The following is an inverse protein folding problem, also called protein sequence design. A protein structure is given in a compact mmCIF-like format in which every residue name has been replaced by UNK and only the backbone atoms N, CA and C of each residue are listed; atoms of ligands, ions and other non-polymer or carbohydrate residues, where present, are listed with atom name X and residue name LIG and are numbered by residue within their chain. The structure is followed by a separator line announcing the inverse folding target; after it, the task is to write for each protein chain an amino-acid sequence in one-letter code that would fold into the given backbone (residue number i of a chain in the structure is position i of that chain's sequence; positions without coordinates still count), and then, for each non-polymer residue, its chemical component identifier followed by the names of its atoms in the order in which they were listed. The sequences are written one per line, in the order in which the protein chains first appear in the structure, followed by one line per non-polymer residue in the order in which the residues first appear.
data_IF_401695106458
#
_entry.id   IF_401695106458
#
_cell.length_a   1.000
_cell.length_b   1.000
_cell.length_c   1.000
_cell.angle_alpha   90.00
_cell.angle_beta   90.00
_cell.angle_gamma   90.00
#
_symmetry.space_group_name_H-M   'P 1'
#
loop_
_entity.id
_entity.type
_entity.pdbx_description
1 polymer ?
#
# COMPACT_ATOMS: atom_id res chain seq x y z
N UNK A 1 18.80 19.72 -39.85
CA UNK A 1 19.55 19.50 -38.86
C UNK A 1 18.94 19.53 -37.33
N UNK A 2 18.30 18.79 -37.18
CA UNK A 2 17.13 18.90 -35.90
C UNK A 2 17.74 17.76 -34.91
N UNK A 3 17.97 19.27 -33.30
CA UNK A 3 18.25 18.69 -32.33
C UNK A 3 16.91 17.97 -31.53
N UNK A 4 17.08 16.56 -31.33
CA UNK A 4 15.85 15.75 -30.57
C UNK A 4 16.83 15.50 -29.33
N UNK A 5 15.64 16.75 -28.42
CA UNK A 5 15.93 16.82 -26.84
C UNK A 5 15.60 15.40 -26.37
N UNK A 6 16.31 14.66 -26.07
CA UNK A 6 15.45 13.29 -25.04
C UNK A 6 15.18 13.56 -23.86
N UNK A 7 14.05 13.23 -23.58
CA UNK A 7 12.98 13.21 -22.84
C UNK A 7 13.46 11.66 -22.05
N UNK A 8 14.20 11.79 -21.11
CA UNK A 8 14.41 10.47 -19.98
C UNK A 8 12.95 10.15 -19.86
N UNK A 9 12.48 9.28 -20.35
CA UNK A 9 11.36 8.48 -19.77
C UNK A 9 11.04 8.49 -18.06
N UNK A 10 9.97 8.75 -17.34
CA UNK A 10 9.89 8.85 -16.10
C UNK A 10 9.98 7.31 -15.35
N UNK A 11 9.99 5.97 -15.85
CA UNK A 11 10.17 5.02 -15.50
C UNK A 11 11.48 4.47 -14.65
N UNK A 12 12.68 4.78 -14.94
CA UNK A 12 13.97 4.35 -14.15
C UNK A 12 13.52 4.87 -12.15
N UNK A 13 12.79 5.89 -12.06
CA UNK A 13 12.84 6.45 -10.38
C UNK A 13 11.86 5.60 -10.11
N UNK A 14 10.73 4.58 -10.45
CA UNK A 14 9.68 3.49 -10.15
C UNK A 14 10.31 2.20 -9.91
N UNK A 15 11.21 2.09 -10.51
CA UNK A 15 12.17 0.61 -10.50
C UNK A 15 12.82 1.01 -9.13
N UNK A 16 13.48 1.86 -9.21
CA UNK A 16 14.66 2.48 -8.29
C UNK A 16 13.23 2.59 -6.31
N UNK A 17 12.50 3.12 -6.52
CA UNK A 17 11.51 3.34 -5.58
C UNK A 17 10.47 2.00 -5.03
N UNK A 18 10.62 1.16 -6.29
CA UNK A 18 10.31 -0.11 -6.01
C UNK A 18 11.30 -0.98 -5.09
N UNK A 19 12.57 -1.45 -5.46
CA UNK A 19 13.19 -1.75 -5.02
C UNK A 19 13.91 -1.38 -3.91
N UNK A 20 13.67 0.24 -3.03
CA UNK A 20 14.25 0.90 -2.04
C UNK A 20 12.56 0.28 -1.05
N UNK A 21 11.68 0.41 -1.51
CA UNK A 21 10.40 0.07 -1.12
C UNK A 21 10.32 -1.19 -0.59
N UNK A 22 10.72 -2.19 -1.36
CA UNK A 22 10.70 -3.38 -0.93
C UNK A 22 11.54 -4.01 0.17
N UNK A 23 12.84 -3.33 0.61
CA UNK A 23 13.81 -3.33 1.12
C UNK A 23 13.29 -2.83 2.28
N UNK A 24 12.78 -1.75 2.54
CA UNK A 24 11.95 -1.14 3.74
C UNK A 24 10.51 -1.87 4.06
N UNK A 25 9.71 -2.48 3.02
CA UNK A 25 8.34 -2.86 3.92
C UNK A 25 8.74 -4.28 4.26
N UNK A 26 9.38 -5.47 3.99
CA UNK A 26 9.88 -6.83 4.40
C UNK A 26 9.62 -6.77 5.45
N UNK A 27 8.36 -7.66 6.15
CA UNK A 27 8.14 -8.17 7.86
C UNK A 27 9.31 -8.45 8.51
N UNK A 28 10.41 -8.50 7.72
CA UNK A 28 11.76 -8.73 8.85
C UNK A 28 12.78 -8.08 8.67
N UNK A 29 12.43 -6.80 8.49
CA UNK A 29 13.46 -5.80 8.09
C UNK A 29 14.29 -5.43 9.55
N UNK A 30 15.80 -5.58 9.33
CA UNK A 30 16.61 -5.82 10.71
C UNK A 30 16.63 -4.57 10.90
N UNK A 31 15.80 -3.17 10.45
CA UNK A 31 16.44 -2.02 11.04
C UNK A 31 15.08 -1.48 11.59
N UNK A 32 14.03 -2.24 11.36
CA UNK A 32 12.32 -2.12 12.55
C UNK A 32 12.63 -3.17 13.42
N UNK A 33 13.07 -3.93 13.30
CA UNK A 33 13.93 -5.13 14.85
C UNK A 33 14.60 -4.27 15.40
N UNK A 34 15.48 -3.72 14.66
CA UNK A 34 16.35 -2.68 15.81
C UNK A 34 15.90 -1.43 16.34
N UNK A 35 15.24 -0.88 15.69
CA UNK A 35 14.07 0.03 16.39
C UNK A 35 13.57 -0.09 17.55
N UNK A 36 12.68 -1.34 16.97
CA UNK A 36 11.74 -1.86 17.85
C UNK A 36 12.68 -2.28 19.48
N UNK A 37 13.59 -2.86 19.00
CA UNK A 37 14.25 -3.00 20.11
C UNK A 37 15.40 -1.84 20.83
N UNK A 38 15.58 -0.97 19.78
CA UNK A 38 15.89 -0.01 20.66
C UNK A 38 14.88 1.06 21.46
N UNK A 39 13.75 0.90 20.34
CA UNK A 39 12.54 1.47 21.48
C UNK A 39 11.98 0.96 23.06
N UNK A 40 12.28 -0.40 22.85
CA UNK A 40 12.57 -1.54 24.12
C UNK A 40 13.66 -1.31 25.30
N UNK A 41 14.54 -1.14 24.94
CA UNK A 41 16.03 -0.70 25.37
C UNK A 41 15.62 0.98 25.90
N UNK A 42 14.95 1.75 25.48
CA UNK A 42 14.93 3.07 25.58
C UNK A 42 13.75 3.04 27.06
N UNK A 43 13.17 2.47 26.66
CA UNK A 43 11.54 2.10 27.60
C UNK A 43 11.94 1.80 28.91
N UNK A 44 13.12 0.80 29.09
CA UNK A 44 13.58 0.23 30.49
C UNK A 44 14.71 1.31 31.06
N UNK A 45 15.28 2.28 30.46
CA UNK A 45 16.01 3.27 31.34
C UNK A 45 15.06 4.11 31.65
N UNK A 46 13.56 4.72 30.62
CA UNK A 46 12.75 5.80 31.02
C UNK A 46 11.99 5.13 32.52
N UNK A 47 11.68 3.60 32.76
CA UNK A 47 11.33 3.08 33.96
C UNK A 47 11.32 3.98 35.23
N UNK A 48 13.16 5.16 35.15
CA UNK A 48 13.61 5.22 36.74
C UNK A 48 13.05 6.67 36.48
N UNK A 49 13.04 7.47 35.54
CA UNK A 49 12.61 8.96 35.36
C UNK A 49 11.38 8.74 35.18
N UNK A 50 10.72 7.94 34.51
CA UNK A 50 8.93 7.75 34.67
C UNK A 50 8.61 7.85 36.15
N UNK A 51 9.03 7.29 37.46
CA UNK A 51 8.63 7.22 38.42
C UNK A 51 8.85 8.62 39.44
N UNK A 52 9.39 9.74 38.99
CA UNK A 52 9.87 11.05 39.54
C UNK A 52 8.62 11.82 38.70
N UNK A 53 8.40 11.44 37.15
CA UNK A 53 7.66 12.42 36.26
C UNK A 53 5.95 12.43 36.93
N UNK A 54 6.06 10.70 37.34
CA UNK A 54 4.57 10.36 37.09
C UNK A 54 3.97 11.34 38.40
N UNK A 55 5.20 11.53 39.95
CA UNK A 55 4.54 11.76 41.01
C UNK A 55 4.37 13.22 40.65
N UNK A 56 5.42 14.02 39.44
CA UNK A 56 4.83 15.20 39.55
C UNK A 56 3.66 15.62 38.73
N UNK A 57 3.52 14.49 37.88
CA UNK A 57 1.98 14.96 36.86
C UNK A 57 1.12 14.47 38.04
N UNK A 58 0.81 13.37 38.84
CA UNK A 58 -0.21 13.44 39.60
C UNK A 58 -0.26 14.79 40.84
N UNK A 59 0.19 15.49 40.78
CA UNK A 59 0.41 16.72 41.91
C UNK A 59 0.12 17.84 40.63
N UNK A 60 0.10 17.80 39.15
CA UNK A 60 -0.40 18.80 38.54
C UNK A 60 -2.16 18.50 38.15
N UNK A 61 -2.76 17.12 38.03
CA UNK A 61 -3.75 16.84 37.88
C UNK A 61 -4.51 17.24 38.48
N UNK A 62 -4.24 17.71 39.85
CA UNK A 62 -5.24 17.74 40.54
C UNK A 62 -5.72 19.65 41.22
N UNK A 63 -5.50 20.52 39.81
CA UNK A 63 -5.38 21.72 39.61
C UNK A 63 -5.60 22.64 38.42
N UNK A 64 -5.63 21.43 37.03
CA UNK A 64 -5.94 22.09 36.29
C UNK A 64 -6.57 21.61 34.97
N UNK A 65 -7.57 22.26 34.88
CA UNK A 65 -8.44 22.12 33.53
C UNK A 65 -7.77 22.09 31.82
N UNK A 66 -7.03 21.25 32.18
CA UNK A 66 -6.04 21.31 30.96
C UNK A 66 -6.58 19.83 30.34
N UNK A 67 -7.35 19.62 28.89
CA UNK A 67 -7.39 18.15 28.46
C UNK A 67 -5.93 17.79 28.58
N UNK A 68 -6.17 16.29 28.73
CA UNK A 68 -4.83 15.34 28.29
C UNK A 68 -5.02 15.60 26.67
N UNK A 69 -3.79 15.95 25.98
CA UNK A 69 -3.37 15.96 24.37
C UNK A 69 -2.59 15.18 24.29
N UNK A 70 -1.86 14.47 24.99
CA UNK A 70 -0.70 13.12 25.06
C UNK A 70 -1.08 12.05 25.67
N UNK A 71 -0.62 10.43 24.93
CA UNK A 71 -1.15 9.51 25.66
C UNK A 71 -0.32 8.91 26.80
N UNK A 72 0.61 9.79 27.04
CA UNK A 72 1.65 9.58 28.44
C UNK A 72 1.00 10.04 29.52
N UNK A 73 0.16 10.91 29.41
CA UNK A 73 -0.73 11.25 30.14
C UNK A 73 -2.13 10.35 30.79
N UNK A 74 -2.62 10.54 29.70
CA UNK A 74 -3.93 9.63 29.25
C UNK A 74 -4.08 8.07 29.76
N UNK A 75 -3.02 7.60 29.57
CA UNK A 75 -2.66 5.87 30.12
C UNK A 75 -3.44 5.82 31.27
N UNK A 76 -2.39 6.53 32.33
CA UNK A 76 -2.68 6.10 33.67
C UNK A 76 -3.53 7.09 34.41
N UNK A 77 -4.43 7.38 33.17
CA UNK A 77 -5.94 7.81 34.12
C UNK A 77 -7.09 7.19 33.97
N UNK A 78 -7.08 6.25 32.52
CA UNK A 78 -7.31 5.19 32.04
C UNK A 78 -7.49 3.81 32.34
N UNK A 79 -6.11 3.61 32.99
CA UNK A 79 -5.85 2.24 34.14
C UNK A 79 -6.54 2.52 35.51
N UNK A 80 -6.28 3.82 35.82
CA UNK A 80 -7.00 3.74 37.36
C UNK A 80 -8.63 3.91 37.04
N UNK A 81 -9.54 3.99 35.98
CA UNK A 81 -10.53 4.26 35.87
C UNK A 81 -11.19 3.01 35.97
N UNK A 82 -10.17 2.00 34.89
CA UNK A 82 -10.47 0.62 34.83
C UNK A 82 -10.71 -0.20 36.17
N UNK A 83 -9.18 0.13 37.11
CA UNK A 83 -9.25 -0.60 38.48
C UNK A 83 -10.58 0.02 39.20
N UNK A 84 -11.15 0.89 39.37
CA UNK A 84 -12.18 1.79 40.07
C UNK A 84 -13.43 1.40 39.04
N UNK A 85 -13.36 0.27 37.62
CA UNK A 85 -14.25 -0.32 36.96
C UNK A 85 -14.99 1.18 36.84
N UNK A 86 -14.81 2.55 36.59
CA UNK A 86 -15.50 3.23 36.36
C UNK A 86 -15.50 3.44 34.77
N UNK A 87 -16.62 3.18 33.82
CA UNK A 87 -16.53 3.22 32.26
C UNK A 87 -16.78 4.78 32.17
N UNK A 88 -17.70 5.37 32.22
CA UNK A 88 -17.55 6.59 32.61
C UNK A 88 -16.61 7.45 32.65
N UNK A 89 -15.45 7.28 33.53
CA UNK A 89 -14.36 8.18 33.43
C UNK A 89 -13.25 7.71 32.55
N UNK A 90 -13.20 6.18 32.13
CA UNK A 90 -12.16 5.50 31.29
C UNK A 90 -12.86 6.43 29.90
N UNK A 91 -14.03 6.48 29.52
CA UNK A 91 -14.98 7.18 28.60
C UNK A 91 -14.80 8.37 28.11
N UNK A 92 -14.77 9.67 29.19
CA UNK A 92 -14.10 10.53 29.50
C UNK A 92 -12.96 11.23 28.89
N UNK A 93 -11.88 10.49 29.50
CA UNK A 93 -10.37 10.95 29.94
C UNK A 93 -9.94 10.20 28.18
N UNK A 94 -10.91 9.30 27.41
CA UNK A 94 -10.29 8.48 26.06
C UNK A 94 -10.98 10.20 25.52
N UNK A 95 -11.76 10.74 25.27
CA UNK A 95 -12.94 11.23 24.71
C UNK A 95 -12.05 13.14 24.79
N UNK A 96 -11.19 13.25 26.29
CA UNK A 96 -10.31 14.57 26.07
C UNK A 96 -9.03 14.20 25.35
N UNK A 97 -8.42 12.84 25.52
CA UNK A 97 -7.27 12.53 24.68
C UNK A 97 -7.62 12.42 23.00
N UNK A 98 -8.70 11.66 22.65
CA UNK A 98 -9.11 12.04 21.12
C UNK A 98 -9.30 13.37 20.62
N UNK A 99 -9.83 14.56 21.41
CA UNK A 99 -10.09 15.82 21.21
C UNK A 99 -9.52 16.70 20.80
N UNK A 100 -7.81 16.89 22.22
CA UNK A 100 -6.49 17.07 21.74
C UNK A 100 -5.53 16.95 21.41
N UNK A 101 -5.44 15.22 20.90
CA UNK A 101 -4.50 14.63 20.78
C UNK A 101 -4.40 15.20 19.14
N UNK A 102 -2.83 15.19 18.88
CA UNK A 102 -2.25 16.25 17.69
C UNK A 102 -0.98 15.35 17.23
N UNK A 103 -0.98 14.17 18.11
CA UNK A 103 0.62 13.42 17.75
C UNK A 103 0.09 12.11 17.12
N UNK A 104 0.78 11.57 15.95
CA UNK A 104 0.38 10.41 15.26
C UNK A 104 0.92 9.27 16.03
N UNK A 105 2.06 9.49 16.92
CA UNK A 105 2.71 8.28 18.05
C UNK A 105 1.69 7.97 19.01
N UNK A 106 0.69 9.51 19.11
CA UNK A 106 0.43 9.04 20.52
C UNK A 106 -1.34 8.38 20.05
N UNK A 107 -1.55 8.53 19.13
CA UNK A 107 -2.74 7.61 18.37
C UNK A 107 -2.46 6.43 18.14
N UNK A 108 -1.60 5.98 17.48
CA UNK A 108 -0.55 4.70 17.21
C UNK A 108 -0.53 3.50 18.68
N UNK A 109 0.10 4.53 19.82
CA UNK A 109 0.40 4.13 21.04
C UNK A 109 -1.16 3.14 22.14
N UNK A 110 -1.95 4.64 21.12
CA UNK A 110 -3.37 4.33 22.06
C UNK A 110 -4.34 3.13 21.29
N UNK A 111 -4.41 3.01 20.29
CA UNK A 111 -4.50 1.54 19.99
C UNK A 111 -4.19 0.65 20.14
N UNK A 112 -2.60 0.34 20.17
CA UNK A 112 -2.07 -0.59 20.86
C UNK A 112 -2.09 -1.05 21.92
N UNK A 113 -1.95 0.09 22.70
CA UNK A 113 -2.86 -0.54 24.09
C UNK A 113 -4.24 -1.13 24.22
N UNK A 114 -5.22 -0.32 23.62
CA UNK A 114 -6.75 -1.05 23.59
C UNK A 114 -6.88 -2.36 22.48
N UNK A 115 -6.18 -2.35 21.11
CA UNK A 115 -5.84 -3.86 21.04
C UNK A 115 -4.96 -4.66 21.68
N UNK A 116 -4.25 -4.69 22.44
CA UNK A 116 -3.68 -5.46 23.66
C UNK A 116 -4.65 -5.63 25.17
N UNK A 117 -5.88 -5.18 24.90
CA UNK A 117 -6.92 -5.34 25.85
C UNK A 117 -7.91 -6.38 24.92
N UNK A 118 -7.20 -6.30 24.12
CA UNK A 118 -8.89 -7.18 23.06
C UNK A 118 -9.83 -6.43 22.76
N UNK A 119 -9.84 -5.06 23.21
CA UNK A 119 -10.59 -4.13 22.53
C UNK A 119 -10.57 -3.35 21.01
N UNK A 120 -10.59 -4.37 20.26
CA UNK A 120 -10.48 -4.07 18.78
C UNK A 120 -11.06 -2.86 18.47
N UNK A 121 -11.87 -3.26 18.08
CA UNK A 121 -13.02 -1.92 18.11
C UNK A 121 -13.00 -0.37 18.27
N UNK A 122 -12.16 -0.63 19.59
CA UNK A 122 -12.01 0.83 20.55
C UNK A 122 -10.46 0.95 19.55
N UNK A 123 -9.93 0.50 19.35
CA UNK A 123 -8.67 0.67 18.61
C UNK A 123 -8.72 1.03 17.35
N UNK A 124 -9.82 1.09 16.45
CA UNK A 124 -10.24 0.39 15.07
C UNK A 124 -10.82 2.40 15.14
N UNK A 125 -11.57 2.64 16.25
CA UNK A 125 -12.04 3.84 16.27
C UNK A 125 -11.35 5.08 16.85
N UNK A 126 -10.23 4.93 17.65
CA UNK A 126 -8.70 5.68 17.86
C UNK A 126 -8.43 5.99 16.34
N UNK A 127 -7.80 4.99 15.63
CA UNK A 127 -6.91 4.96 14.53
C UNK A 127 -7.83 6.00 13.75
N UNK A 128 -8.94 5.99 13.34
CA UNK A 128 -10.06 6.63 12.22
C UNK A 128 -10.10 7.99 13.17
N UNK A 129 -10.30 8.18 14.50
CA UNK A 129 -10.11 9.87 14.40
C UNK A 129 -8.65 10.58 14.44
N UNK A 130 -7.74 9.35 15.26
CA UNK A 130 -6.31 10.26 14.69
C UNK A 130 -6.15 10.62 13.58
N UNK A 131 -6.59 9.40 12.08
CA UNK A 131 -6.26 9.94 10.74
C UNK A 131 -7.52 10.97 10.02
N UNK A 132 -8.51 11.00 10.91
CA UNK A 132 -9.43 12.46 10.31
C UNK A 132 -9.02 13.74 11.16
N UNK A 133 -8.47 13.78 12.25
CA UNK A 133 -7.70 14.67 13.01
C UNK A 133 -6.36 15.43 11.96
N UNK A 134 -5.49 14.54 11.62
CA UNK A 134 -4.72 14.69 11.07
C UNK A 134 -4.66 15.13 9.49
N UNK A 135 -5.52 14.66 8.58
CA UNK A 135 -6.15 14.93 7.73
C UNK A 135 -5.98 16.59 7.60
N UNK A 136 -7.20 16.85 8.60
CA UNK A 136 -7.79 18.35 9.02
C UNK A 136 -6.59 19.34 8.76
N UNK A 137 -5.84 18.95 9.14
CA UNK A 137 -4.39 20.10 9.19
C UNK A 137 -3.35 19.86 7.97
N UNK A 138 -3.41 19.03 7.34
CA UNK A 138 -2.88 19.25 5.75
C UNK A 138 -1.70 18.67 6.28
N UNK A 139 -1.16 17.54 7.22
CA UNK A 139 -0.01 16.99 7.91
C UNK A 139 -0.49 15.81 7.41
N UNK A 140 0.80 15.69 6.16
CA UNK A 140 1.14 13.96 5.12
C UNK A 140 1.62 13.32 6.23
N UNK A 141 1.61 13.35 7.51
CA UNK A 141 1.90 12.67 8.02
C UNK A 141 1.01 11.73 8.81
N UNK A 142 0.51 10.17 8.16
CA UNK A 142 0.34 9.07 8.94
C UNK A 142 -0.43 7.97 8.09
N UNK A 143 0.74 7.52 6.98
CA UNK A 143 0.32 6.16 6.25
C UNK A 143 0.71 5.21 7.22
N UNK A 144 1.13 5.58 8.61
CA UNK A 144 1.52 4.47 9.63
C UNK A 144 -0.18 4.26 10.11
N UNK A 145 -0.42 5.43 10.60
CA UNK A 145 -2.21 5.01 11.47
C UNK A 145 -3.13 4.27 9.94
N UNK A 146 -3.17 4.61 9.13
CA UNK A 146 -3.99 4.12 7.89
C UNK A 146 -3.54 2.28 7.50
N UNK A 147 -1.89 2.18 8.00
CA UNK A 147 -1.56 0.99 7.37
C UNK A 147 -1.86 0.32 8.73
N UNK A 148 -2.14 0.59 10.11
CA UNK A 148 -2.22 -0.04 11.47
C UNK A 148 -3.84 0.19 11.24
N UNK A 149 -4.49 0.59 10.80
CA UNK A 149 -6.24 0.73 10.79
C UNK A 149 -6.69 -0.29 10.16
N UNK A 150 -6.11 -0.54 8.54
CA UNK A 150 -6.33 -1.75 7.81
C UNK A 150 -6.00 -2.94 8.36
N UNK A 151 -4.55 -2.90 8.82
CA UNK A 151 -3.93 -3.95 9.46
C UNK A 151 -5.44 -4.75 10.82
N UNK A 152 -5.88 -3.62 11.22
CA UNK A 152 -7.04 -4.24 12.20
C UNK A 152 -8.38 -4.46 11.99
N UNK A 153 -8.73 -3.88 10.55
CA UNK A 153 -9.97 -4.03 10.09
C UNK A 153 -9.60 -5.70 9.42
N UNK A 154 -8.23 -6.13 8.78
CA UNK A 154 -8.12 -7.69 8.74
C UNK A 154 -8.09 -8.55 9.47
N UNK A 155 -7.94 -7.91 10.51
CA UNK A 155 -7.98 -8.54 11.97
C UNK A 155 -9.12 -9.05 12.71
N UNK A 156 -10.30 -8.36 11.95
CA UNK A 156 -11.55 -8.48 12.40
C UNK A 156 -12.29 -9.02 10.95
N UNK A 157 -11.68 -9.49 9.68
CA UNK A 157 -12.27 -9.92 9.21
C UNK A 157 -12.76 -9.51 8.10
N UNK A 158 -13.12 -7.69 8.53
CA UNK A 158 -13.62 -6.85 7.73
C UNK A 158 -13.15 -6.42 6.54
N UNK A 159 -12.03 -6.86 6.03
CA UNK A 159 -11.46 -7.02 4.75
C UNK A 159 -11.28 -8.44 3.80
N UNK A 160 -11.93 -9.05 4.26
CA UNK A 160 -12.72 -10.60 4.19
C UNK A 160 -13.30 -10.46 2.60
N UNK A 161 -14.15 -9.82 1.98
CA UNK A 161 -14.68 -9.53 0.97
C UNK A 161 -13.71 -8.65 0.06
N UNK A 162 -12.35 -8.05 0.63
CA UNK A 162 -11.68 -7.79 -0.52
C UNK A 162 -11.12 -8.64 -0.83
N UNK A 163 -9.91 -9.82 0.40
CA UNK A 163 -9.39 -10.93 -0.33
C UNK A 163 -10.22 -12.15 -1.09
N UNK A 164 -11.33 -12.39 -0.61
CA UNK A 164 -12.59 -12.93 -1.95
C UNK A 164 -12.51 -12.51 -3.23
N UNK A 165 -12.37 -11.50 -3.30
CA UNK A 165 -12.64 -10.48 -4.54
C UNK A 165 -11.46 -10.58 -5.32
N UNK A 166 -10.50 -10.54 -4.69
CA UNK A 166 -8.79 -10.75 -5.61
C UNK A 166 -8.73 -11.96 -6.52
N UNK A 167 -8.41 -11.35 -7.46
CA UNK A 167 -8.59 -12.33 -8.98
C UNK A 167 -7.39 -13.51 -8.00
N UNK A 168 -7.59 -14.61 -9.27
CA UNK A 168 -6.48 -15.22 -9.01
C UNK A 168 -5.71 -15.02 -10.23
N UNK A 169 -4.19 -14.78 -9.80
CA UNK A 169 -2.98 -14.34 -10.81
C UNK A 169 -3.15 -15.42 -11.98
N UNK A 170 -2.76 -16.91 -11.37
CA UNK A 170 -2.37 -17.89 -12.18
C UNK A 170 -3.49 -17.84 -13.39
N UNK A 171 -4.39 -17.97 -13.40
CA UNK A 171 -5.46 -18.14 -14.39
C UNK A 171 -5.83 -16.66 -15.00
N UNK A 172 -5.16 -15.70 -14.95
CA UNK A 172 -5.03 -15.08 -15.95
C UNK A 172 -4.57 -14.87 -17.10
N UNK A 173 -5.42 -14.91 -18.55
CA UNK A 173 -5.18 -15.33 -19.85
C UNK A 173 -4.34 -13.76 -20.28
N UNK A 174 -2.91 -14.26 -20.97
CA UNK A 174 -2.35 -13.20 -22.20
C UNK A 174 -2.64 -13.85 -23.77
N UNK A 175 -3.16 -13.67 -24.70
CA UNK A 175 -3.45 -14.05 -25.74
C UNK A 175 -3.89 -15.42 -25.44
N UNK A 176 -4.84 -16.05 -24.75
CA UNK A 176 -5.49 -16.72 -24.60
C UNK A 176 -4.98 -18.74 -23.66
N UNK A 177 -3.88 -17.79 -22.99
CA UNK A 177 -2.91 -18.65 -22.22
C UNK A 177 -2.65 -18.05 -21.12
N UNK A 178 -3.25 -18.84 -19.77
CA UNK A 178 -2.59 -18.32 -18.48
C UNK A 178 -1.04 -17.63 -18.63
N UNK A 179 -1.53 -16.70 -17.93
CA UNK A 179 0.33 -15.61 -17.55
C UNK A 179 1.21 -16.64 -17.01
N UNK A 180 0.68 -17.34 -16.21
CA UNK A 180 1.47 -18.43 -15.17
C UNK A 180 2.82 -19.48 -16.07
N UNK A 181 1.60 -19.66 -17.29
CA UNK A 181 2.54 -20.59 -18.66
C UNK A 181 3.20 -20.07 -18.91
N UNK A 182 3.83 -18.83 -19.14
CA UNK A 182 4.25 -18.05 -20.00
C UNK A 182 6.07 -18.27 -19.39
N UNK A 183 7.09 -18.04 -20.07
CA UNK A 183 8.34 -17.37 -20.09
C UNK A 183 8.92 -16.37 -20.73
N UNK A 184 9.63 -15.90 -20.71
CA UNK A 184 10.67 -15.11 -21.57
C UNK A 184 10.26 -15.18 -23.21
N UNK A 185 10.88 -16.59 -23.56
CA UNK A 185 10.89 -16.93 -25.13
C UNK A 185 9.45 -16.67 -25.97
N UNK A 186 8.59 -17.27 -25.07
CA UNK A 186 7.18 -17.19 -24.83
C UNK A 186 6.12 -16.05 -25.23
N UNK A 187 6.81 -14.57 -23.97
CA UNK A 187 6.80 -13.35 -23.81
C UNK A 187 6.72 -13.02 -25.07
N UNK A 188 8.12 -12.95 -25.38
CA UNK A 188 8.89 -11.92 -26.35
C UNK A 188 8.27 -12.45 -28.06
N UNK A 189 7.62 -14.03 -27.94
CA UNK A 189 7.37 -14.48 -29.23
C UNK A 189 5.41 -13.92 -29.67
N UNK A 190 5.07 -13.12 -28.46
CA UNK A 190 4.14 -12.64 -28.71
C UNK A 190 4.08 -10.76 -29.43
N UNK A 191 5.45 -10.58 -29.94
CA UNK A 191 6.06 -8.85 -30.21
C UNK A 191 6.68 -9.65 -31.66
N UNK A 192 6.20 -9.43 -32.32
CA UNK A 192 7.27 -9.15 -33.91
C UNK A 192 7.75 -8.37 -34.10
N UNK A 193 8.85 -8.38 -34.49
CA UNK A 193 9.87 -7.79 -34.69
C UNK A 193 9.90 -6.51 -35.17
N UNK A 194 8.62 -6.25 -36.17
CA UNK A 194 8.11 -5.00 -37.54
C UNK A 194 7.80 -4.02 -36.00
N UNK A 195 6.80 -4.63 -35.14
CA UNK A 195 6.25 -3.63 -33.67
C UNK A 195 7.54 -3.02 -33.17
N UNK A 196 8.52 -3.52 -33.10
CA UNK A 196 9.36 -3.09 -31.48
C UNK A 196 9.86 -1.98 -32.10
N UNK A 197 9.29 -1.14 -30.89
CA UNK A 197 10.03 0.42 -31.44
C UNK A 197 11.32 0.94 -29.94
N UNK A 198 11.70 -0.04 -29.26
CA UNK A 198 12.87 0.04 -28.78
C UNK A 198 13.39 -1.18 -27.76
N UNK A 199 14.64 -1.56 -27.81
CA UNK A 199 14.31 -2.78 -27.21
C UNK A 199 16.06 -2.38 -26.09
N UNK A 200 16.27 -2.58 -25.05
CA UNK A 200 16.76 -3.09 -24.06
C UNK A 200 17.39 -4.20 -23.94
N UNK A 201 18.34 -5.03 -24.04
CA UNK A 201 18.49 -6.41 -24.23
C UNK A 201 20.11 -6.43 -24.17
N UNK A 202 20.70 -6.01 -23.37
CA UNK A 202 22.26 -6.42 -23.29
C UNK A 202 22.81 -7.37 -22.49
N UNK A 203 23.35 -8.74 -22.51
CA UNK A 203 23.54 -10.25 -22.30
C UNK A 203 24.36 -9.55 -21.11
N UNK A 204 25.17 -8.70 -20.71
CA UNK A 204 26.10 -8.23 -20.01
C UNK A 204 24.78 -7.83 -18.57
N UNK A 205 23.54 -7.33 -18.87
CA UNK A 205 22.45 -6.96 -17.81
C UNK A 205 21.74 -7.56 -17.44
N UNK A 206 21.31 -8.06 -16.07
CA UNK A 206 20.50 -8.84 -15.74
C UNK A 206 18.68 -8.76 -15.79
N UNK A 207 18.92 -7.79 -16.72
CA UNK A 207 17.67 -7.21 -17.06
C UNK A 207 17.40 -6.72 -18.85
N UNK A 208 16.04 -7.16 -19.29
CA UNK A 208 15.40 -7.19 -20.52
C UNK A 208 14.66 -5.94 -20.46
N UNK A 209 14.24 -5.17 -21.64
CA UNK A 209 12.87 -4.37 -21.91
C UNK A 209 12.62 -4.75 -23.07
N UNK A 210 11.62 -4.77 -23.64
CA UNK A 210 10.87 -4.97 -25.43
C UNK A 210 9.71 -3.87 -25.48
N UNK A 211 10.05 -3.03 -26.35
CA UNK A 211 8.55 -1.92 -25.99
C UNK A 211 8.22 -2.08 -28.03
N UNK A 212 6.77 -2.09 -28.04
CA UNK A 212 6.36 -2.50 -29.04
C UNK A 212 5.12 -2.01 -29.23
N UNK A 213 4.54 -1.31 -30.44
CA UNK A 213 3.22 -1.00 -30.48
C UNK A 213 2.47 -1.38 -31.57
N UNK A 214 1.21 -1.69 -31.62
CA UNK A 214 -0.02 -2.11 -32.16
C UNK A 214 -1.18 -1.11 -32.55
N UNK A 215 -2.05 -1.68 -33.32
CA UNK A 215 -2.89 -0.49 -33.83
C UNK A 215 -4.17 -0.78 -32.53
N UNK A 216 -4.29 -1.88 -31.43
CA UNK A 216 -5.76 -2.52 -30.59
C UNK A 216 -4.57 -1.67 -29.09
N UNK A 217 -3.26 -1.88 -29.06
CA UNK A 217 -2.66 -1.95 -27.54
C UNK A 217 -1.34 -1.30 -28.01
N UNK A 218 -0.52 -0.85 -27.11
CA UNK A 218 1.23 -0.94 -26.64
C UNK A 218 1.23 -1.78 -25.38
N UNK A 219 2.50 -2.53 -25.77
CA UNK A 219 2.95 -3.54 -24.83
C UNK A 219 4.42 -3.59 -24.23
N UNK A 220 4.77 -3.69 -23.21
CA UNK A 220 5.86 -3.83 -22.57
C UNK A 220 6.08 -5.08 -22.51
N UNK A 221 7.15 -5.88 -22.74
CA UNK A 221 7.65 -7.01 -22.02
C UNK A 221 8.68 -6.46 -21.77
N UNK A 222 9.24 -7.62 -20.34
CA UNK A 222 10.05 -6.70 -19.54
C UNK A 222 10.35 -8.24 -18.71
N UNK A 223 11.66 -7.89 -18.10
CA UNK A 223 12.00 -8.71 -16.90
C UNK A 223 13.34 -9.01 -16.43
N UNK A 224 13.81 -9.88 -15.50
CA UNK A 224 14.95 -10.12 -15.09
C UNK A 224 15.33 -11.63 -15.10
N UNK A 225 16.78 -11.78 -15.32
CA UNK A 225 17.30 -12.95 -15.85
C UNK A 225 18.64 -13.09 -14.53
N UNK A 226 18.40 -12.41 -13.26
CA UNK A 226 19.55 -12.51 -12.22
C UNK A 226 18.66 -13.56 -11.24
N UNK A 227 19.89 -14.55 -10.95
CA UNK A 227 19.59 -15.74 -10.10
C UNK A 227 19.10 -15.55 -8.34
N UNK A 228 19.21 -13.90 -8.91
CA UNK A 228 18.43 -13.91 -7.37
C UNK A 228 17.30 -13.78 -7.29
N UNK A 229 16.67 -12.84 -8.22
CA UNK A 229 15.25 -12.47 -8.37
C UNK A 229 14.78 -12.31 -10.01
N UNK A 230 14.57 -13.66 -10.60
CA UNK A 230 14.00 -14.10 -12.26
C UNK A 230 13.13 -13.75 -12.08
N UNK A 231 12.75 -12.90 -12.34
CA UNK A 231 10.89 -12.45 -13.32
C UNK A 231 10.81 -12.28 -14.63
N UNK A 232 9.20 -12.23 -14.53
CA UNK A 232 8.99 -12.02 -16.41
C UNK A 232 7.89 -10.77 -15.93
N UNK A 233 7.93 -9.39 -16.70
CA UNK A 233 6.74 -9.03 -16.72
C UNK A 233 5.86 -8.64 -17.99
N UNK A 234 4.61 -8.31 -18.23
CA UNK A 234 3.77 -8.07 -19.45
C UNK A 234 3.16 -6.29 -19.00
N UNK A 235 3.63 -5.58 -19.30
CA UNK A 235 2.34 -3.90 -19.33
C UNK A 235 1.16 -4.28 -20.28
N UNK A 236 0.45 -3.62 -20.35
CA UNK A 236 -1.05 -2.95 -21.80
C UNK A 236 -0.84 -1.45 -21.35
N UNK A 237 -0.43 -0.95 -22.11
CA UNK A 237 -0.89 0.62 -22.16
C UNK A 237 -1.56 1.32 -22.73
N UNK A 238 -1.70 2.86 -22.71
CA UNK A 238 -2.45 3.42 -23.66
C UNK A 238 -4.23 2.66 -23.97
N UNK A 239 -4.27 1.96 -23.21
CA UNK A 239 -6.01 1.19 -22.91
C UNK A 239 -7.28 2.75 -22.69
N UNK A 240 -6.86 3.72 -21.73
CA UNK A 240 -7.86 4.57 -21.90
C UNK A 240 -8.10 5.54 -23.25
N UNK A 241 -6.93 5.34 -24.02
CA UNK A 241 -7.13 6.01 -25.69
C UNK A 241 -8.13 5.02 -26.61
N UNK A 242 -8.19 3.40 -25.94
CA UNK A 242 -9.06 2.80 -27.14
C UNK A 242 -8.08 2.70 -28.25
N UNK A 243 -6.65 3.10 -27.84
CA UNK A 243 -6.11 2.94 -29.70
C UNK A 243 -4.31 2.65 -29.30
N UNK A 244 -3.64 1.70 -29.35
CA UNK A 244 -1.87 2.11 -29.62
C UNK A 244 -1.29 2.26 -30.83
N UNK A 245 -0.26 2.81 -30.92
CA UNK A 245 0.03 3.78 -31.63
C UNK A 245 0.95 2.83 -33.10
N UNK A 246 0.65 2.16 -33.15
CA UNK A 246 1.32 1.32 -34.01
C UNK A 246 0.73 0.30 -35.18
N UNK A 247 1.24 -0.73 -35.61
CA UNK A 247 0.76 -1.28 -36.80
C UNK A 247 -0.11 -2.95 -36.41
N UNK A 248 -0.92 -3.67 -37.06
CA UNK A 248 -1.02 -4.82 -36.86
C UNK A 248 -1.91 -5.17 -35.88
N UNK A 249 -2.14 -6.02 -35.34
CA UNK A 249 -3.22 -6.40 -34.00
C UNK A 249 -2.62 -6.90 -32.99
N UNK A 250 -1.39 -6.07 -31.77
CA UNK A 250 -1.23 -7.03 -30.72
C UNK A 250 -1.94 -7.93 -29.58
N UNK A 251 -1.16 -8.39 -28.99
CA UNK A 251 -2.12 -9.32 -27.78
C UNK A 251 -3.44 -8.74 -27.65
N UNK A 252 -4.51 -9.21 -27.01
CA UNK A 252 -5.21 -8.71 -26.25
C UNK A 252 -5.26 -9.01 -24.97
N UNK A 253 -5.55 -7.78 -24.55
CA UNK A 253 -5.73 -7.43 -22.97
C UNK A 253 -7.05 -7.86 -22.19
N UNK A 254 -6.78 -8.41 -21.49
CA UNK A 254 -8.09 -8.84 -20.89
C UNK A 254 -8.03 -9.09 -19.31
N UNK A 255 -8.63 -8.82 -18.79
CA UNK A 255 -8.59 -8.61 -17.09
C UNK A 255 -9.65 -9.52 -16.57
N UNK A 256 -8.66 -10.14 -15.29
CA UNK A 256 -10.42 -10.61 -14.44
C UNK A 256 -11.00 -10.02 -14.05
N UNK A 257 -12.06 -10.82 -13.69
CA UNK A 257 -13.43 -10.66 -12.61
C UNK A 257 -12.74 -10.31 -11.64
N UNK A 258 -13.07 -9.42 -10.83
CA UNK A 258 -14.45 -8.31 -11.19
C UNK A 258 -13.67 -6.83 -11.77
N UNK A 259 -13.01 -6.71 -12.70
CA UNK A 259 -11.80 -5.79 -13.44
C UNK A 259 -12.33 -5.65 -14.61
N UNK A 260 -12.46 -4.31 -15.34
CA UNK A 260 -12.99 -4.24 -16.84
C UNK A 260 -12.09 -2.93 -17.15
N UNK A 261 -11.50 -3.05 -18.46
CA UNK A 261 -10.70 -2.04 -19.53
C UNK A 261 -11.05 -0.77 -18.89
N UNK A 262 -12.35 -0.23 -18.79
CA UNK A 262 -12.93 0.89 -18.77
C UNK A 262 -12.89 1.17 -17.42
N UNK A 263 -12.74 0.46 -16.38
CA UNK A 263 -13.15 1.05 -14.87
C UNK A 263 -12.48 1.67 -14.69
N UNK A 264 -12.59 2.73 -13.91
CA UNK A 264 -11.78 4.25 -12.80
C UNK A 264 -11.28 3.33 -11.63
N UNK A 265 -10.61 3.83 -10.87
CA UNK A 265 -9.76 4.06 -10.03
C UNK A 265 -10.73 3.47 -8.25
N UNK A 266 -11.69 4.14 -7.95
CA UNK A 266 -12.70 3.88 -7.53
C UNK A 266 -13.71 2.75 -7.43
N UNK A 267 -14.20 2.67 -8.83
CA UNK A 267 -14.49 1.07 -9.48
C UNK A 267 -14.04 0.06 -8.97
N UNK A 268 -12.47 0.22 -8.79
CA UNK A 268 -12.00 -1.04 -9.00
C UNK A 268 -11.51 -1.35 -7.34
N UNK A 269 -11.48 -0.62 -6.73
CA UNK A 269 -11.43 -0.29 -5.37
C UNK A 269 -12.90 -0.90 -4.56
N UNK A 270 -14.20 -0.63 -5.21
CA UNK A 270 -15.20 -1.03 -4.84
C UNK A 270 -15.59 -2.79 -5.14
N UNK A 271 -15.14 -3.11 -6.11
CA UNK A 271 -15.47 -4.02 -6.83
C UNK A 271 -14.38 -5.02 -6.16
N UNK A 272 -13.29 -4.89 -5.56
CA UNK A 272 -12.57 -5.29 -4.69
C UNK A 272 -13.36 -5.35 -3.10
N UNK A 273 -14.43 -4.73 -3.04
CA UNK A 273 -15.00 -4.59 -1.42
C UNK A 273 -14.63 -3.34 -0.93
N UNK A 274 -13.82 -2.56 -0.79
CA UNK A 274 -14.16 -1.61 -0.03
C UNK A 274 -14.70 -0.85 0.14
N UNK A 275 -15.50 0.09 1.26
CA UNK A 275 -16.22 0.89 1.27
C UNK A 275 -15.64 2.57 0.91
N UNK A 276 -16.98 3.06 0.62
CA UNK A 276 -16.31 4.22 0.01
C UNK A 276 -15.86 5.21 1.29
N UNK A 277 -15.88 5.07 2.54
CA UNK A 277 -14.68 5.86 3.31
C UNK A 277 -13.60 5.42 3.44
N UNK A 278 -13.61 3.66 2.84
CA UNK A 278 -11.67 3.20 2.83
C UNK A 278 -11.22 3.83 1.69
N UNK A 279 -11.87 3.65 0.51
CA UNK A 279 -11.30 4.35 -0.74
C UNK A 279 -11.20 5.91 -0.53
N UNK A 280 -12.21 6.83 0.07
CA UNK A 280 -11.90 7.94 0.53
C UNK A 280 -10.24 8.21 1.51
N UNK A 281 -9.86 7.22 2.19
CA UNK A 281 -9.05 7.06 3.28
C UNK A 281 -7.42 7.15 1.77
N UNK A 282 -7.80 6.03 1.12
CA UNK A 282 -6.42 5.58 0.51
C UNK A 282 -6.37 6.34 -0.90
N UNK A 283 -6.99 7.21 -0.69
CA UNK A 283 -7.44 8.60 -1.68
C UNK A 283 -6.44 9.63 -1.49
N UNK A 284 -6.55 9.58 -0.45
CA UNK A 284 -5.43 10.97 0.57
C UNK A 284 -4.03 10.48 0.55
N UNK A 285 -3.99 9.46 0.77
CA UNK A 285 -2.47 9.11 1.04
C UNK A 285 -1.92 8.81 0.04
N UNK A 286 -0.58 9.36 -0.18
CA UNK A 286 0.62 8.84 -1.15
C UNK A 286 1.05 7.48 -1.15
N UNK A 287 1.04 6.78 -0.04
CA UNK A 287 1.25 5.23 -0.26
C UNK A 287 0.77 4.48 0.74
N UNK A 288 -0.02 3.59 0.89
CA UNK A 288 -1.01 2.90 1.91
C UNK A 288 -0.75 1.47 1.49
N UNK A 289 0.05 0.37 2.45
CA UNK A 289 -0.42 -0.82 2.57
C UNK A 289 -0.92 -1.64 3.05
N UNK A 290 -1.77 -2.50 2.44
CA UNK A 290 -2.95 -3.31 2.96
C UNK A 290 -2.38 -4.70 2.98
N UNK A 291 -2.79 -4.90 4.39
CA UNK A 291 -2.14 -6.62 4.44
C UNK A 291 -3.17 -6.91 4.32
N UNK A 292 -3.62 -7.81 3.41
CA UNK A 292 -4.63 -8.79 3.26
C UNK A 292 -4.39 -10.08 4.01
N UNK A 293 -4.70 -10.29 5.76
CA UNK A 293 -3.81 -11.44 6.71
C UNK A 293 -4.73 -12.86 5.94
N UNK A 294 -3.81 -13.81 6.09
CA UNK A 294 -4.24 -15.19 5.95
C UNK A 294 -3.43 -15.70 4.40
N UNK A 295 -2.47 -16.44 4.35
CA UNK A 295 -1.38 -16.70 3.15
C UNK A 295 -1.29 -15.56 2.26
N UNK A 296 -0.29 -14.73 2.68
CA UNK A 296 0.56 -14.30 1.40
C UNK A 296 0.36 -13.33 0.25
N UNK A 297 -0.75 -12.96 0.54
CA UNK A 297 -1.28 -11.75 -0.12
C UNK A 297 -1.29 -9.93 0.62
N UNK A 298 -0.42 -9.05 -0.35
CA UNK A 298 0.00 -8.10 0.12
C UNK A 298 -0.60 -7.11 -0.83
N UNK A 299 -1.79 -6.56 -0.50
CA UNK A 299 -2.13 -5.58 -1.58
C UNK A 299 -1.29 -4.01 -1.48
N UNK A 300 -0.97 -3.29 -2.60
CA UNK A 300 -0.26 -1.72 -2.41
C UNK A 300 -1.61 -0.95 -2.96
N UNK A 301 -1.89 -0.04 -2.23
CA UNK A 301 -2.23 1.12 -2.99
C UNK A 301 -1.95 1.96 -2.97
N UNK A 302 -1.19 2.72 -4.19
CA UNK A 302 -0.44 4.04 -4.40
C UNK A 302 -1.07 4.87 -4.76
N UNK A 303 -1.28 6.13 -3.99
CA UNK A 303 -1.71 7.39 -4.70
C UNK A 303 -0.39 8.29 -4.74
N UNK A 304 -0.27 8.61 -6.64
CA UNK A 304 0.66 9.74 -6.47
C UNK A 304 0.06 10.92 -5.77
N UNK A 305 0.60 11.98 -5.74
CA UNK A 305 0.20 13.59 -5.14
C UNK A 305 -1.18 13.73 -5.58
N UNK A 306 -2.32 14.37 -5.04
CA UNK A 306 -3.07 14.90 -5.79
C UNK A 306 -2.85 15.92 -6.58
N UNK A 307 -1.47 16.73 -7.30
CA UNK A 307 -1.51 17.19 -7.83
C UNK A 307 -1.25 16.35 -9.44
N UNK A 308 -1.17 15.17 -9.12
CA UNK A 308 -0.80 14.26 -10.63
C UNK A 308 -2.08 13.18 -10.69
N UNK A 309 -2.15 13.35 -11.94
CA UNK A 309 -3.60 13.01 -12.70
C UNK A 309 -3.12 11.45 -12.78
N UNK A 310 -2.57 10.89 -12.58
CA UNK A 310 -2.27 8.96 -11.66
C UNK A 310 -2.38 8.57 -10.85
N UNK A 311 -3.45 7.60 -10.58
CA UNK A 311 -3.21 6.75 -9.17
C UNK A 311 -3.06 5.25 -9.78
N UNK A 312 -2.22 4.94 -8.86
CA UNK A 312 -1.53 3.31 -8.88
C UNK A 312 -1.84 2.50 -7.82
N UNK A 313 -2.70 1.36 -8.17
CA UNK A 313 -2.73 0.13 -7.15
C UNK A 313 -2.21 -1.54 -7.87
N UNK A 314 -1.33 -1.93 -6.77
CA UNK A 314 -0.95 -3.59 -7.18
C UNK A 314 -1.55 -4.36 -6.05
N UNK A 315 -1.88 -5.54 -6.43
CA UNK A 315 -1.93 -6.59 -6.21
C UNK A 315 -0.96 -7.95 -6.03
N UNK A 316 -0.05 -7.88 -5.07
CA UNK A 316 0.59 -8.98 -4.52
C UNK A 316 1.06 -10.00 -4.06
N UNK A 317 0.84 -10.76 -4.54
CA UNK A 317 0.95 -12.60 -4.31
C UNK A 317 1.73 -12.89 -3.66
N UNK A 318 2.07 -13.25 -2.50
CA UNK A 318 3.57 -13.66 -2.22
C UNK A 318 2.83 -15.11 -1.46
N UNK A 319 2.92 -15.89 -3.00
CA UNK A 319 2.66 -17.38 -1.90
C UNK A 319 4.11 -18.01 -2.05
N UNK A 320 4.03 -19.10 -0.99
CA UNK A 320 5.50 -19.56 -0.98
C UNK A 320 5.93 -20.10 -2.16
N UNK A 321 5.29 -20.22 -3.00
CA UNK A 321 5.71 -21.29 -4.41
C UNK A 321 5.74 -20.30 -5.68
N UNK A 322 4.72 -18.86 -5.74
CA UNK A 322 4.59 -18.16 -6.90
C UNK A 322 4.56 -16.34 -6.53
N UNK A 323 5.52 -15.96 -6.72
CA UNK A 323 5.68 -14.56 -6.56
C UNK A 323 5.11 -13.64 -7.76
N UNK A 324 3.80 -13.35 -7.96
CA UNK A 324 3.44 -12.19 -8.94
C UNK A 324 2.68 -11.52 -8.30
N UNK A 325 2.25 -10.48 -9.23
CA UNK A 325 1.43 -8.97 -8.80
C UNK A 325 0.74 -8.74 -10.64
N UNK A 326 -0.28 -7.84 -9.93
CA UNK A 326 -0.89 -7.28 -11.11
C UNK A 326 -1.32 -5.79 -10.77
N UNK A 327 -0.79 -5.02 -11.17
CA UNK A 327 -0.75 -4.03 -11.06
C UNK A 327 -1.38 -2.89 -12.39
N UNK A 328 -1.68 -1.95 -11.37
CA UNK A 328 -3.27 -1.21 -12.44
C UNK A 328 -2.31 0.37 -12.67
N UNK A 329 -2.58 1.31 -13.56
CA UNK A 329 -2.08 2.74 -13.55
C UNK A 329 -3.75 3.01 -14.21
N UNK A 330 -4.16 4.36 -13.66
CA UNK A 330 -5.22 4.96 -13.63
C UNK A 330 -5.22 6.74 -14.46
N UNK A 331 -5.61 7.24 -14.91
CA UNK A 331 -5.45 8.12 -15.22
C UNK A 331 -7.23 8.96 -15.54
N UNK A 332 -7.53 10.42 -15.61
CA UNK A 332 -8.26 10.74 -15.33
C UNK A 332 -9.73 10.15 -16.57
N UNK A 333 -9.29 9.17 -17.36
CA UNK A 333 -10.34 8.54 -18.37
C UNK A 333 -10.41 7.36 -17.79
N UNK A 334 -9.87 6.77 -16.51
CA UNK A 334 -10.14 5.13 -16.22
C UNK A 334 -9.00 4.53 -15.96
N UNK A 335 -8.73 3.89 -16.87
CA UNK A 335 -7.59 2.33 -16.53
C UNK A 335 -6.70 2.56 -18.01
N UNK A 336 -5.50 3.30 -17.83
CA UNK A 336 -4.68 3.70 -18.89
C UNK A 336 -3.27 2.47 -18.68
N UNK A 337 -2.92 1.81 -17.62
CA UNK A 337 -2.30 0.95 -18.21
C UNK A 337 -2.36 -0.51 -16.85
N UNK A 338 -2.20 -1.74 -17.58
CA UNK A 338 -1.77 -2.71 -16.66
C UNK A 338 -0.89 -4.08 -16.55
N UNK A 339 0.08 -3.93 -15.50
CA UNK A 339 1.39 -5.55 -15.78
C UNK A 339 0.83 -6.31 -15.00
N UNK A 340 1.21 -7.53 -15.36
CA UNK A 340 1.24 -8.60 -15.34
C UNK A 340 2.61 -9.08 -14.73
N UNK A 341 3.06 -9.10 -13.60
CA UNK A 341 4.42 -9.83 -12.99
C UNK A 341 4.56 -11.28 -12.40
N UNK A 342 5.61 -12.06 -13.06
CA UNK A 342 5.15 -13.22 -12.41
C UNK A 342 7.11 -13.67 -12.05
N UNK A 343 7.30 -14.07 -11.07
CA UNK A 343 8.73 -14.72 -10.64
C UNK A 343 8.78 -16.60 -10.48
N UNK A 344 9.78 -15.84 -11.61
CA UNK A 344 9.89 -18.08 -12.04
C UNK A 344 11.16 -18.62 -11.62
#
# INVERSE_FOLDING_TARGET
MYKISGGTAPFLPLLLLRQALMVRYAPNNPVRRAMRALRGKIMKYGKRIAAALLAAALAACLTGCGGTADWASAKPLIQRAREMNSTDKETSVLQDFLKNCKDEEDFLAAAEYYEGCGEQEQAVSILETGIRSLQKRKDNGSEELVEDYFSLLAKQGKLEAVRQNAPDLSSIPVNGKPFSEYDRESLLALIPSENIGYVNDNPSDDYYYYDASFRNVDVNVNGSTSSSYPYYSINFYNLASGRGTGKGTGPEPVLPAPFSLTGTYTEYLQALGFTDDQIDLLQDYSSVTVFLQERDMEMYVYSYSPAEEYRYFCLNYSLRAYDGSIGFNFNEKGLDSYELSWNS
#
